data_IF_018158992911
#
_entry.id   IF_018158992911
#
_cell.length_a   1.000
_cell.length_b   1.000
_cell.length_c   1.000
_cell.angle_alpha   90.00
_cell.angle_beta   90.00
_cell.angle_gamma   90.00
#
_symmetry.space_group_name_H-M   'P 1'
#
loop_
_entity.id
_entity.type
_entity.pdbx_description
1 polymer ?
#
# COMPACT_ATOMS: atom_id res chain seq x y z
N UNK A 1 -25.39 3.01 5.49
CA UNK A 1 -25.52 2.36 4.42
C UNK A 1 -25.42 1.21 4.46
N UNK A 2 -25.43 0.56 2.88
CA UNK A 2 -25.08 -0.78 2.73
C UNK A 2 -23.66 -0.80 2.26
N UNK A 3 -22.96 -2.72 2.29
CA UNK A 3 -22.17 -3.01 1.99
C UNK A 3 -21.14 -2.47 0.53
N UNK A 4 -22.44 -2.17 -0.33
CA UNK A 4 -22.10 -1.64 -1.73
C UNK A 4 -21.88 -0.49 -1.72
N UNK A 5 -22.41 0.63 -0.44
CA UNK A 5 -22.37 1.80 -0.79
C UNK A 5 -21.01 2.24 -0.04
N UNK A 6 -20.46 1.15 1.14
CA UNK A 6 -19.56 1.48 1.94
C UNK A 6 -18.48 0.92 0.79
N UNK A 7 -18.40 0.44 0.35
CA UNK A 7 -17.05 -0.30 -0.42
C UNK A 7 -16.81 0.86 -2.04
N UNK A 8 -18.20 1.48 -2.28
CA UNK A 8 -17.83 2.85 -3.05
C UNK A 8 -17.27 3.91 -2.38
N UNK A 9 -17.62 3.81 -0.89
CA UNK A 9 -17.31 5.06 -0.21
C UNK A 9 -15.81 4.71 0.31
N UNK A 10 -15.42 4.03 0.26
CA UNK A 10 -14.04 3.86 0.85
C UNK A 10 -12.96 3.11 -0.53
N UNK A 11 -13.40 3.32 -1.48
CA UNK A 11 -12.71 2.54 -2.72
C UNK A 11 -12.31 0.63 -2.79
N UNK A 12 -12.41 0.77 -1.78
CA UNK A 12 -12.03 -0.65 -1.88
C UNK A 12 -13.45 -1.54 -2.47
N UNK A 13 -13.90 -3.13 -2.30
CA UNK A 13 -14.66 -4.21 -2.21
C UNK A 13 -15.41 -4.83 -1.46
N UNK A 14 -16.87 -5.29 -1.88
CA UNK A 14 -17.81 -5.88 -0.72
C UNK A 14 -16.91 -7.06 -0.03
N UNK A 15 -16.61 -7.66 -0.85
CA UNK A 15 -15.48 -8.89 -0.23
C UNK A 15 -14.37 -8.50 0.78
N UNK A 16 -13.41 -7.72 0.46
CA UNK A 16 -12.97 -6.83 1.34
C UNK A 16 -13.20 -7.07 2.47
N UNK A 17 -14.30 -5.81 2.94
CA UNK A 17 -15.18 -5.68 3.50
C UNK A 17 -15.57 -6.61 4.65
N UNK A 18 -16.03 -7.65 3.91
CA UNK A 18 -16.49 -9.40 4.87
C UNK A 18 -15.27 -9.39 4.97
N UNK A 19 -14.29 -9.33 4.95
CA UNK A 19 -13.58 -10.14 5.40
C UNK A 19 -12.63 -9.11 6.36
N UNK A 20 -13.00 -7.83 6.45
CA UNK A 20 -12.58 -6.89 7.36
C UNK A 20 -13.12 -7.37 8.62
N UNK A 21 -14.91 -7.63 8.32
CA UNK A 21 -15.74 -8.15 9.57
C UNK A 21 -15.42 -9.08 9.57
N UNK A 22 -15.47 -10.20 9.60
CA UNK A 22 -14.69 -11.38 9.95
C UNK A 22 -13.28 -11.45 10.45
N UNK A 23 -12.91 -10.41 10.14
CA UNK A 23 -11.48 -10.60 11.19
C UNK A 23 -11.86 -9.93 12.34
N UNK A 24 -12.94 -9.25 12.81
CA UNK A 24 -13.42 -8.06 13.67
C UNK A 24 -12.85 -6.97 14.22
N UNK A 25 -12.56 -6.25 12.98
CA UNK A 25 -11.90 -4.93 12.48
C UNK A 25 -13.16 -3.93 12.08
N UNK A 26 -14.30 -4.73 11.23
CA UNK A 26 -15.12 -3.37 11.59
C UNK A 26 -16.58 -4.33 12.27
N UNK A 27 -17.80 -3.53 12.15
CA UNK A 27 -19.16 -4.07 12.52
C UNK A 27 -20.37 -3.54 11.98
N UNK A 28 -21.44 -4.47 11.42
CA UNK A 28 -22.05 -3.74 11.02
C UNK A 28 -23.74 -3.92 12.05
N UNK A 29 -24.58 -2.85 11.78
CA UNK A 29 -25.83 -2.96 12.49
C UNK A 29 -26.69 -3.78 11.35
N UNK A 30 -28.00 -4.30 11.78
CA UNK A 30 -28.71 -4.45 11.01
C UNK A 30 -30.07 -3.17 11.19
N UNK A 31 -30.42 -3.61 9.91
CA UNK A 31 -31.70 -2.60 9.46
C UNK A 31 -32.96 -3.30 10.10
N UNK A 32 -33.79 -3.17 9.61
CA UNK A 32 -35.69 -3.49 10.34
C UNK A 32 -35.61 -5.39 9.33
N UNK A 33 -35.30 -4.85 8.03
CA UNK A 33 -35.26 -5.86 7.50
C UNK A 33 -34.56 -7.12 7.13
N UNK A 34 -33.58 -7.52 8.61
CA UNK A 34 -32.56 -7.78 9.21
C UNK A 34 -31.11 -7.66 7.40
N UNK A 35 -31.12 -6.77 6.76
CA UNK A 35 -29.72 -6.38 6.12
C UNK A 35 -28.68 -5.48 6.65
N UNK A 36 -27.67 -6.04 6.48
CA UNK A 36 -26.27 -5.36 6.67
C UNK A 36 -26.28 -4.34 6.83
N UNK A 37 -26.43 -3.07 7.35
CA UNK A 37 -25.73 -1.84 7.67
C UNK A 37 -24.66 -1.00 8.46
N UNK A 38 -24.13 -0.23 7.60
CA UNK A 38 -22.94 0.53 8.29
C UNK A 38 -22.92 2.13 8.54
N UNK A 39 -22.30 2.39 9.36
CA UNK A 39 -22.46 4.20 9.60
C UNK A 39 -21.44 4.68 8.93
N UNK A 40 -21.20 6.09 9.07
CA UNK A 40 -20.01 6.84 8.67
C UNK A 40 -18.90 6.73 9.06
N UNK A 41 -19.17 6.64 10.82
CA UNK A 41 -17.95 6.03 11.51
C UNK A 41 -16.97 4.88 11.51
N UNK A 42 -17.68 3.79 10.18
CA UNK A 42 -17.22 3.09 9.77
C UNK A 42 -16.20 3.25 8.10
N UNK A 43 -16.87 4.54 7.46
CA UNK A 43 -16.10 4.73 6.90
C UNK A 43 -14.96 4.65 7.10
N UNK A 44 -14.80 6.05 7.70
CA UNK A 44 -12.95 6.20 8.50
C UNK A 44 -12.12 5.01 9.02
N UNK A 45 -12.98 4.25 9.57
CA UNK A 45 -12.25 3.17 10.18
C UNK A 45 -11.55 2.09 8.83
N UNK A 46 -12.32 1.92 7.82
CA UNK A 46 -11.89 0.99 6.40
C UNK A 46 -11.23 1.99 5.79
N UNK A 47 -11.38 3.17 5.46
CA UNK A 47 -10.03 4.07 4.98
C UNK A 47 -9.07 3.69 5.81
N UNK A 48 -8.85 3.72 7.09
CA UNK A 48 -7.49 3.90 7.98
C UNK A 48 -7.01 2.37 8.15
N UNK A 49 -7.94 1.52 8.09
CA UNK A 49 -7.24 -0.31 8.07
C UNK A 49 -6.87 0.00 6.26
N UNK A 50 -6.96 0.19 5.40
CA UNK A 50 -6.75 0.70 3.91
C UNK A 50 -5.01 1.08 4.27
N UNK A 51 -5.56 2.08 4.64
CA UNK A 51 -4.06 2.87 4.68
C UNK A 51 -2.89 2.08 5.09
N UNK A 52 -3.28 1.37 6.49
CA UNK A 52 -1.89 0.58 7.25
C UNK A 52 -1.90 -0.61 6.17
N UNK A 53 -2.79 -1.05 5.74
CA UNK A 53 -2.69 -2.58 4.57
C UNK A 53 -1.75 -2.16 3.47
N UNK A 54 -1.74 -1.25 2.42
CA UNK A 54 -1.02 -0.44 1.91
C UNK A 54 0.11 0.12 2.19
N UNK A 55 0.35 0.16 3.43
CA UNK A 55 1.83 0.18 4.21
C UNK A 55 2.75 -0.99 4.42
N UNK A 56 1.96 -2.22 3.93
CA UNK A 56 2.51 -3.38 4.30
C UNK A 56 1.92 -4.26 5.92
N UNK A 57 1.20 -3.54 6.14
CA UNK A 57 0.57 -4.31 7.43
C UNK A 57 -0.29 -5.18 6.97
N UNK A 58 -0.18 -6.42 7.79
CA UNK A 58 -1.55 -7.37 7.81
C UNK A 58 -2.62 -7.30 8.30
N UNK A 59 -3.57 -7.79 8.56
CA UNK A 59 -5.25 -7.48 9.11
C UNK A 59 -4.56 -7.70 10.80
N UNK A 60 -3.97 -8.90 11.09
CA UNK A 60 -3.57 -9.10 12.58
C UNK A 60 -2.75 -7.60 12.57
N UNK A 61 -1.73 -7.38 12.04
CA UNK A 61 -1.28 -6.38 12.44
C UNK A 61 -2.07 -4.90 12.88
N UNK A 62 -2.91 -5.12 11.96
CA UNK A 62 -3.90 -4.31 12.53
C UNK A 62 -5.22 -3.58 13.59
N UNK A 63 -5.12 -5.01 14.50
CA UNK A 63 -5.89 -4.93 15.57
C UNK A 63 -5.19 -4.28 16.36
N UNK A 64 -3.91 -4.13 16.89
CA UNK A 64 -3.43 -3.02 18.06
C UNK A 64 -3.91 -1.81 17.90
N UNK A 65 -4.15 -1.03 16.54
CA UNK A 65 -4.71 -0.03 16.08
C UNK A 65 -5.80 0.53 16.24
N UNK A 66 -6.92 -0.72 16.56
CA UNK A 66 -8.50 -0.10 16.67
C UNK A 66 -9.22 0.83 16.99
N UNK A 67 -8.39 1.15 18.42
CA UNK A 67 -8.73 2.19 19.00
C UNK A 67 -7.95 3.45 18.52
N UNK A 68 -7.58 3.48 17.20
CA UNK A 68 -6.89 4.99 16.74
C UNK A 68 -7.53 5.19 15.18
N UNK A 69 -8.17 3.93 15.12
CA UNK A 69 -8.74 3.54 13.13
C UNK A 69 -10.32 4.98 13.20
N UNK A 70 -11.04 5.15 14.04
CA UNK A 70 -12.08 5.88 14.04
C UNK A 70 -12.11 7.47 13.87
N UNK A 71 -10.41 8.06 14.03
CA UNK A 71 -10.52 9.64 13.79
C UNK A 71 -9.53 9.78 12.50
N UNK A 72 -9.80 11.12 11.96
CA UNK A 72 -9.37 11.31 10.37
C UNK A 72 -7.98 11.20 10.85
N UNK A 73 -7.60 11.63 12.07
CA UNK A 73 -6.27 11.56 12.40
C UNK A 73 -5.75 10.95 13.72
N UNK A 74 -4.72 9.98 13.38
CA UNK A 74 -4.13 8.85 14.47
C UNK A 74 -4.60 9.01 15.97
N UNK A 75 -5.24 8.32 16.83
CA UNK A 75 -4.86 8.99 18.14
C UNK A 75 -3.78 8.09 18.57
N UNK A 76 -3.34 8.60 19.71
CA UNK A 76 -2.26 8.25 20.11
C UNK A 76 -2.08 6.79 20.45
N UNK A 77 -1.13 5.36 19.25
CA UNK A 77 -1.51 4.40 19.71
C UNK A 77 -1.01 3.79 21.12
N UNK A 78 -1.15 2.44 21.51
CA UNK A 78 -0.89 1.90 22.54
C UNK A 78 1.09 1.84 22.31
N UNK A 79 1.50 1.13 23.22
CA UNK A 79 3.41 0.84 22.95
C UNK A 79 3.28 -0.48 22.33
N UNK A 80 2.21 -1.53 22.22
CA UNK A 80 2.40 -2.34 21.28
C UNK A 80 2.18 -2.04 19.81
N UNK A 81 1.38 -0.98 19.64
CA UNK A 81 0.94 -0.58 17.83
C UNK A 81 1.88 0.26 17.90
N UNK A 82 2.80 0.97 18.36
CA UNK A 82 3.77 1.94 18.46
C UNK A 82 5.14 1.26 17.78
N UNK A 83 4.94 -0.06 18.59
CA UNK A 83 6.22 -0.84 18.14
C UNK A 83 6.29 -1.48 16.99
N UNK A 84 4.83 -2.28 16.59
CA UNK A 84 4.45 -2.68 15.38
C UNK A 84 5.20 -1.70 14.31
N UNK A 85 4.32 -0.25 14.46
CA UNK A 85 4.16 0.67 13.39
C UNK A 85 5.98 1.06 13.26
N UNK A 86 7.07 0.98 14.04
CA UNK A 86 8.47 1.03 13.93
C UNK A 86 9.02 -0.31 13.07
N UNK A 87 8.63 -1.23 13.62
CA UNK A 87 9.04 -2.30 12.91
C UNK A 87 8.41 -2.52 11.32
N UNK A 88 7.14 -2.25 11.13
CA UNK A 88 6.91 -1.66 9.82
C UNK A 88 7.91 -0.68 9.02
N UNK A 89 7.64 0.31 9.54
CA UNK A 89 8.87 1.59 8.93
C UNK A 89 10.16 0.95 8.54
N UNK A 90 10.50 0.03 9.66
CA UNK A 90 12.16 -0.49 9.23
C UNK A 90 12.37 -1.48 7.76
N UNK A 91 11.40 -2.32 7.76
CA UNK A 91 11.31 -3.27 6.77
C UNK A 91 10.89 -2.31 5.27
N UNK A 92 10.12 -1.42 5.49
CA UNK A 92 10.03 -0.17 4.42
C UNK A 92 10.77 0.28 4.15
N UNK A 93 12.03 0.90 4.85
CA UNK A 93 12.70 1.39 4.53
C UNK A 93 13.96 0.69 4.01
N UNK A 94 13.92 -0.72 4.46
CA UNK A 94 14.93 -1.43 3.84
C UNK A 94 14.65 -1.75 2.17
N UNK A 95 13.16 -1.91 2.10
CA UNK A 95 12.89 -2.22 0.68
C UNK A 95 12.97 -1.09 0.00
N UNK A 96 12.76 0.04 0.34
CA UNK A 96 13.17 1.07 -0.76
C UNK A 96 14.53 1.40 -1.14
N UNK A 97 15.96 0.97 0.45
CA UNK A 97 16.74 1.16 0.07
C UNK A 97 17.40 0.04 -1.35
N UNK A 98 16.84 -1.38 -0.88
CA UNK A 98 16.89 -2.13 -1.94
C UNK A 98 16.89 -1.58 -2.88
N UNK A 99 15.23 -1.61 -3.46
CA UNK A 99 15.14 -0.90 -4.66
C UNK A 99 15.62 0.15 -5.34
N UNK A 100 16.13 1.23 -4.61
CA UNK A 100 17.08 2.36 -5.17
C UNK A 100 18.09 1.63 -5.74
N UNK A 101 19.02 0.59 -4.82
CA UNK A 101 20.06 -0.19 -5.14
C UNK A 101 19.86 -0.77 -6.67
N UNK A 102 18.93 -1.87 -7.01
CA UNK A 102 18.92 -2.06 -7.75
C UNK A 102 18.27 -1.25 -9.08
N UNK A 103 17.30 0.01 -9.25
CA UNK A 103 17.55 0.75 -10.02
C UNK A 103 18.50 1.40 -10.41
N UNK A 104 19.53 2.01 -9.44
CA UNK A 104 21.00 2.56 -9.76
C UNK A 104 21.79 1.62 -10.70
N UNK A 105 22.01 0.28 -10.38
CA UNK A 105 22.30 -0.88 -11.38
C UNK A 105 22.13 -0.75 -12.81
N UNK A 106 20.85 -0.81 -13.01
CA UNK A 106 19.51 -0.56 -14.25
C UNK A 106 19.91 0.57 -15.19
N UNK A 107 19.68 1.76 -14.12
CA UNK A 107 20.31 2.87 -14.53
C UNK A 107 21.62 2.56 -15.16
N UNK A 108 23.33 2.25 -14.55
CA UNK A 108 24.38 2.05 -14.91
C UNK A 108 24.51 0.89 -16.33
N UNK A 109 23.60 0.23 -15.93
CA UNK A 109 23.73 -1.23 -17.36
C UNK A 109 23.27 -0.50 -18.49
N UNK A 110 22.29 0.28 -18.21
CA UNK A 110 21.75 1.20 -19.31
C UNK A 110 22.39 2.11 -20.26
N UNK A 111 23.28 3.20 -19.02
CA UNK A 111 24.16 3.76 -19.59
C UNK A 111 25.52 3.06 -20.23
N UNK A 112 25.83 2.31 -20.09
CA UNK A 112 26.64 1.23 -20.68
C UNK A 112 26.56 1.17 -21.63
N UNK A 113 25.31 0.41 -21.98
CA UNK A 113 24.93 -0.22 -23.08
C UNK A 113 24.44 0.80 -24.20
N UNK A 114 24.16 2.11 -23.58
CA UNK A 114 23.83 2.92 -24.88
C UNK A 114 25.34 3.86 -25.28
N UNK A 115 26.02 3.82 -24.19
CA UNK A 115 28.03 4.06 -24.59
C UNK A 115 28.46 2.98 -25.96
N UNK A 116 28.28 1.98 -25.42
CA UNK A 116 28.49 0.83 -26.47
C UNK A 116 27.71 0.73 -28.02
N UNK A 117 26.66 0.60 -27.78
CA UNK A 117 25.47 1.06 -29.25
C UNK A 117 26.16 2.61 -29.79
N UNK A 118 26.30 3.56 -28.82
CA UNK A 118 26.66 5.09 -29.39
C UNK A 118 28.28 4.91 -30.59
N UNK A 119 29.44 4.14 -29.70
CA UNK A 119 30.31 3.93 -29.99
C UNK A 119 30.43 2.96 -31.51
N UNK A 120 29.69 2.12 -31.31
CA UNK A 120 29.36 1.61 -32.43
C UNK A 120 28.81 1.77 -33.88
N UNK A 121 28.00 2.89 -33.57
CA UNK A 121 27.23 3.21 -34.66
C UNK A 121 28.26 4.52 -35.11
N UNK A 122 29.28 4.74 -34.41
CA UNK A 122 30.16 5.74 -34.34
C UNK A 122 31.51 5.05 -35.64
N UNK A 123 31.67 3.71 -35.42
CA UNK A 123 32.54 3.00 -36.19
C UNK A 123 32.00 2.94 -37.49
N UNK A 124 30.69 1.96 -37.31
CA UNK A 124 30.22 1.69 -38.74
C UNK A 124 29.87 3.09 -39.55
N UNK A 125 29.22 4.50 -38.95
CA UNK A 125 29.57 5.45 -40.01
C UNK A 125 30.71 5.55 -40.52
N UNK A 126 32.29 5.45 -39.51
CA UNK A 126 33.14 5.60 -40.27
C UNK A 126 33.88 4.85 -41.15
N UNK A 127 33.31 3.42 -41.15
CA UNK A 127 34.18 2.34 -41.82
C UNK A 127 33.31 3.04 -43.20
N UNK A 128 31.96 2.86 -43.14
CA UNK A 128 31.15 3.43 -44.41
C UNK A 128 31.78 4.68 -45.31
N UNK A 129 32.30 5.29 -44.61
CA UNK A 129 32.81 6.81 -45.09
C UNK A 129 33.59 6.31 -45.75
N UNK A 130 35.05 5.83 -45.33
CA UNK A 130 36.50 4.76 -46.07
C UNK A 130 36.03 4.07 -46.82
N UNK A 131 35.07 3.54 -47.04
CA UNK A 131 34.76 2.32 -48.44
C UNK A 131 34.10 3.59 -49.39
#
# INVERSE_FOLDING_TARGET
MRIGELARATGTTARALRHYEQAGLIDSGRAANGYRVYDEATVTRVRNIRSLLEAGFTLEDVRPFLGCLDSDAFGPPSAGALRIARDRLTVLERRIAAQSATRDRLAAAIADAEAIADAEAIADAEATVRA
#
